data_IF_888213074640
#
_entry.id   IF_888213074640
#
_cell.length_a   1.000
_cell.length_b   1.000
_cell.length_c   1.000
_cell.angle_alpha   90.00
_cell.angle_beta   90.00
_cell.angle_gamma   90.00
#
_symmetry.space_group_name_H-M   'P 1'
#
loop_
_entity.id
_entity.type
_entity.pdbx_description
1 polymer ?
#
# COMPACT_ATOMS: atom_id res chain seq x y z
N UNK A 1 -22.04 -6.38 19.21
CA UNK A 1 -20.50 -5.99 19.58
C UNK A 1 -19.77 -6.57 18.26
N UNK A 2 -18.90 -5.13 18.19
CA UNK A 2 -18.12 -5.23 17.19
C UNK A 2 -16.86 -6.20 17.46
N UNK A 3 -16.03 -7.29 16.50
CA UNK A 3 -14.93 -7.72 17.46
C UNK A 3 -13.96 -6.45 16.62
N UNK A 4 -13.09 -6.44 17.75
CA UNK A 4 -11.93 -5.34 16.96
C UNK A 4 -11.61 -6.63 16.03
N UNK A 5 -11.14 -6.30 14.75
CA UNK A 5 -10.36 -7.34 14.19
C UNK A 5 -8.38 -6.76 14.90
N UNK A 6 -7.83 -7.05 15.01
CA UNK A 6 -6.23 -7.14 15.58
C UNK A 6 -5.48 -7.32 13.72
N UNK A 7 -5.39 -6.05 13.90
CA UNK A 7 -4.65 -6.14 12.33
C UNK A 7 -2.93 -6.45 12.54
N UNK A 8 -3.16 -7.12 11.46
CA UNK A 8 -1.58 -7.48 11.27
C UNK A 8 -0.53 -6.12 11.42
N UNK A 9 0.63 -6.17 12.24
CA UNK A 9 1.45 -5.24 12.37
C UNK A 9 2.66 -5.48 11.57
N UNK A 10 3.08 -4.55 10.16
CA UNK A 10 3.76 -5.30 9.30
C UNK A 10 5.15 -4.30 10.17
N UNK A 11 6.62 -5.07 9.39
CA UNK A 11 7.78 -4.82 9.94
C UNK A 11 7.47 -4.05 8.40
N UNK A 12 8.70 -2.78 8.42
CA UNK A 12 9.33 -2.06 7.24
C UNK A 12 9.80 -3.06 6.05
N UNK A 13 10.93 -4.65 7.44
CA UNK A 13 11.09 -5.60 6.09
C UNK A 13 10.19 -6.49 5.57
N UNK A 14 9.12 -6.72 5.42
CA UNK A 14 8.14 -7.08 4.95
C UNK A 14 7.36 -6.40 4.27
N UNK A 15 7.03 -5.41 4.72
CA UNK A 15 6.70 -3.86 3.25
C UNK A 15 8.00 -4.10 2.44
N UNK A 16 9.10 -4.04 2.43
CA UNK A 16 10.03 -4.17 1.64
C UNK A 16 10.24 -5.76 0.97
N UNK A 17 10.21 -6.55 1.09
CA UNK A 17 9.93 -8.05 0.25
C UNK A 17 8.22 -7.49 -0.59
N UNK A 18 6.98 -7.51 0.09
CA UNK A 18 6.18 -7.06 -1.28
C UNK A 18 6.83 -6.13 -2.07
N UNK A 19 7.20 -4.79 -1.84
CA UNK A 19 7.24 -4.17 -3.09
C UNK A 19 8.33 -4.25 -4.10
N UNK A 20 9.24 -5.57 -3.42
CA UNK A 20 10.28 -5.94 -4.44
C UNK A 20 9.55 -7.27 -5.26
N UNK A 21 8.20 -8.16 -5.00
CA UNK A 21 7.90 -8.86 -5.43
C UNK A 21 6.74 -8.45 -6.68
N UNK A 22 5.97 -7.58 -6.18
CA UNK A 22 4.44 -7.29 -6.41
C UNK A 22 4.88 -5.86 -7.56
N UNK A 23 4.15 -6.06 -8.30
CA UNK A 23 4.23 -4.96 -9.57
C UNK A 23 3.36 -3.76 -9.21
N UNK A 24 2.51 -4.42 -8.08
CA UNK A 24 1.70 -2.78 -7.96
C UNK A 24 2.13 -2.13 -6.46
N UNK A 25 2.37 -0.81 -6.69
CA UNK A 25 2.85 -0.16 -5.41
C UNK A 25 2.50 0.30 -4.51
N UNK A 26 2.62 -0.38 -3.19
CA UNK A 26 2.56 0.29 -1.76
C UNK A 26 3.05 0.82 -0.93
N UNK A 27 2.44 1.51 -0.09
CA UNK A 27 2.80 2.57 0.79
C UNK A 27 2.13 1.79 2.38
N UNK A 28 3.88 1.72 3.40
CA UNK A 28 3.70 1.62 4.66
C UNK A 28 3.24 2.86 5.41
N UNK A 29 2.69 2.65 6.39
CA UNK A 29 2.26 3.35 7.42
C UNK A 29 2.02 3.17 8.24
N UNK A 30 2.71 3.39 9.68
CA UNK A 30 2.78 2.92 11.06
C UNK A 30 2.36 1.83 11.24
N UNK A 31 3.14 0.71 11.04
CA UNK A 31 3.04 -0.85 10.79
C UNK A 31 1.88 -1.41 9.89
N UNK A 32 0.99 -0.82 9.32
CA UNK A 32 0.33 -0.68 8.00
C UNK A 32 0.64 -0.86 6.58
N UNK A 33 -0.35 -1.63 5.50
CA UNK A 33 0.84 -1.63 4.70
C UNK A 33 -0.80 -1.46 3.62
N UNK A 34 -0.74 -0.42 3.10
CA UNK A 34 -1.85 0.27 1.89
C UNK A 34 -1.51 0.08 0.89
N UNK A 35 -2.40 -0.54 -0.23
CA UNK A 35 -2.15 -0.97 -1.79
C UNK A 35 -2.37 0.70 -2.17
N UNK A 36 -1.82 0.99 -3.13
CA UNK A 36 -1.82 2.36 -4.15
C UNK A 36 -2.61 2.33 -4.99
N UNK A 37 -3.83 1.84 -4.37
CA UNK A 37 -5.10 1.95 -5.72
C UNK A 37 -3.86 2.99 -6.99
N UNK A 38 -3.93 2.05 -8.15
CA UNK A 38 -3.43 2.76 -9.53
C UNK A 38 -3.98 3.91 -9.63
N UNK A 39 -3.26 4.62 -10.28
CA UNK A 39 -4.04 6.42 -10.87
C UNK A 39 -4.76 5.88 -11.44
N UNK A 40 -6.37 6.52 -11.83
CA UNK A 40 -6.81 6.49 -12.66
C UNK A 40 -6.39 7.28 -14.15
N UNK A 41 -6.26 6.66 -14.71
CA UNK A 41 -6.49 7.62 -16.66
C UNK A 41 -5.85 9.10 -16.47
N UNK A 42 -7.00 9.72 -15.94
CA UNK A 42 -6.61 11.02 -15.64
C UNK A 42 -6.10 11.62 -15.01
N UNK A 43 -6.00 11.06 -13.62
CA UNK A 43 -5.02 11.36 -12.89
C UNK A 43 -3.67 11.33 -13.28
N UNK A 44 -3.05 10.01 -13.88
CA UNK A 44 -2.05 10.01 -14.75
C UNK A 44 -1.89 11.34 -16.13
N UNK A 45 -2.79 11.49 -16.71
CA UNK A 45 -3.00 12.85 -17.40
C UNK A 45 -2.43 14.10 -17.03
N UNK A 46 -2.82 14.40 -15.65
CA UNK A 46 -2.41 15.23 -15.05
C UNK A 46 -1.08 15.23 -14.73
N UNK A 47 -0.51 14.55 -13.91
CA UNK A 47 0.54 13.88 -13.69
C UNK A 47 2.03 14.27 -14.00
N UNK A 48 1.70 13.85 -15.42
CA UNK A 48 2.67 14.22 -16.97
C UNK A 48 2.78 15.34 -16.83
N UNK A 49 4.12 15.86 -17.15
CA UNK A 49 4.47 17.34 -17.89
C UNK A 49 5.06 17.48 -19.01
#
# INVERSE_FOLDING_TARGET
MALAKTKPVFTVEDYLKIDRTEDERYEFLDGEIYAMAGESGEHGDICVN
#
